data_IF_508193373341
#
_entry.id   IF_508193373341
#
_cell.length_a   1.000
_cell.length_b   1.000
_cell.length_c   1.000
_cell.angle_alpha   90.00
_cell.angle_beta   90.00
_cell.angle_gamma   90.00
#
_symmetry.space_group_name_H-M   'P 1'
#
loop_
_entity.id
_entity.type
_entity.pdbx_description
1 polymer ?
#
# COMPACT_ATOMS: atom_id res chain seq x y z
N UNK A 1 5.21 -30.39 -25.40
CA UNK A 1 5.46 -28.89 -26.09
C UNK A 1 4.16 -28.04 -25.95
N UNK A 2 3.42 -28.15 -26.49
CA UNK A 2 2.23 -27.34 -26.19
C UNK A 2 1.54 -26.91 -24.83
N UNK A 3 1.27 -27.99 -23.74
CA UNK A 3 1.42 -27.46 -22.39
C UNK A 3 2.15 -26.34 -21.75
N UNK A 4 3.64 -26.42 -22.09
CA UNK A 4 4.49 -25.21 -22.22
C UNK A 4 3.93 -23.80 -22.67
N UNK A 5 3.36 -23.97 -23.59
CA UNK A 5 2.54 -22.45 -24.51
C UNK A 5 1.44 -22.26 -23.72
N UNK A 6 0.83 -22.86 -23.22
CA UNK A 6 -0.43 -22.70 -22.71
C UNK A 6 -0.15 -22.21 -21.40
N UNK A 7 0.70 -22.57 -20.35
CA UNK A 7 1.35 -22.25 -19.18
C UNK A 7 1.62 -20.80 -19.12
N UNK A 8 2.73 -21.02 -20.42
CA UNK A 8 3.55 -19.58 -20.69
C UNK A 8 2.37 -17.98 -20.86
N UNK A 9 1.44 -18.56 -21.82
CA UNK A 9 -0.36 -17.50 -21.74
C UNK A 9 -0.68 -17.53 -20.78
N UNK A 10 -1.13 -18.45 -20.50
CA UNK A 10 -1.99 -18.24 -18.73
C UNK A 10 -1.11 -17.22 -17.69
N UNK A 11 0.46 -17.11 -17.67
CA UNK A 11 0.87 -16.67 -16.81
C UNK A 11 1.02 -15.24 -17.35
N UNK A 12 1.35 -15.33 -18.49
CA UNK A 12 1.41 -13.57 -19.12
C UNK A 12 0.07 -13.11 -18.82
N UNK A 13 -1.20 -13.81 -19.03
CA UNK A 13 -2.51 -12.84 -18.61
C UNK A 13 -2.34 -12.60 -17.05
N UNK A 14 -1.93 -13.48 -16.41
CA UNK A 14 -2.23 -12.90 -15.22
C UNK A 14 -1.24 -12.10 -14.63
N UNK A 15 0.26 -12.27 -15.21
CA UNK A 15 1.00 -10.85 -14.86
C UNK A 15 0.11 -9.90 -15.50
N UNK A 16 -0.22 -9.07 -16.54
CA UNK A 16 -1.12 -8.33 -16.90
C UNK A 16 -2.38 -7.65 -16.01
N UNK A 17 -3.01 -8.97 -15.50
CA UNK A 17 -4.20 -8.22 -15.01
C UNK A 17 -3.61 -8.15 -13.45
N UNK A 18 -2.49 -8.62 -12.65
CA UNK A 18 -2.41 -8.36 -11.33
C UNK A 18 -1.72 -6.85 -11.44
N UNK A 19 -0.65 -6.85 -12.55
CA UNK A 19 -0.23 -5.15 -12.56
C UNK A 19 -1.31 -4.59 -13.01
N UNK A 20 -2.27 -4.31 -13.57
CA UNK A 20 -3.38 -3.34 -13.43
C UNK A 20 -4.44 -3.14 -11.78
N UNK A 21 -4.15 -4.53 -11.15
CA UNK A 21 -4.64 -4.12 -9.84
C UNK A 21 -4.30 -3.64 -8.74
N UNK A 22 -2.34 -3.61 -8.79
CA UNK A 22 -1.32 -3.47 -8.02
C UNK A 22 -1.36 -1.35 -8.00
N UNK A 23 -2.20 -0.96 -8.50
CA UNK A 23 -1.79 0.46 -9.11
C UNK A 23 -2.58 1.49 -7.81
N UNK A 24 -2.98 0.55 -6.23
CA UNK A 24 -3.37 1.32 -5.05
C UNK A 24 -2.98 0.47 -3.90
N UNK A 25 -1.87 -0.09 -3.80
CA UNK A 25 -1.39 -0.21 -2.53
C UNK A 25 -0.18 0.78 -2.20
N UNK A 26 -0.56 1.95 -2.09
CA UNK A 26 0.05 3.33 -1.68
C UNK A 26 0.03 2.95 -0.04
N UNK A 27 1.06 2.40 0.97
CA UNK A 27 1.31 2.69 1.81
C UNK A 27 0.82 3.68 2.20
N UNK A 28 -0.08 3.78 3.04
CA UNK A 28 -0.43 5.15 3.48
C UNK A 28 1.09 6.06 4.56
N UNK A 29 1.44 6.72 3.72
CA UNK A 29 2.57 7.39 4.54
C UNK A 29 2.85 7.32 5.52
N UNK A 30 3.25 6.66 6.39
CA UNK A 30 3.41 6.33 7.86
C UNK A 30 4.16 7.36 9.06
N UNK A 31 2.98 8.29 8.84
CA UNK A 31 3.65 9.49 9.41
C UNK A 31 3.82 9.14 10.90
N UNK A 32 4.72 9.70 11.99
CA UNK A 32 5.23 9.82 12.85
C UNK A 32 5.06 10.95 13.53
N UNK A 33 4.13 10.59 15.02
CA UNK A 33 3.89 12.07 15.67
C UNK A 33 5.02 12.80 16.70
N UNK A 34 5.25 13.83 16.36
CA UNK A 34 6.20 14.69 16.82
C UNK A 34 6.55 14.93 18.55
N UNK A 35 5.25 14.81 18.84
CA UNK A 35 5.34 14.60 20.26
C UNK A 35 5.57 13.41 21.06
N UNK A 36 4.63 12.32 20.74
CA UNK A 36 5.21 11.00 21.10
C UNK A 36 5.81 10.01 20.20
N UNK A 37 6.30 10.21 18.97
CA UNK A 37 7.25 9.78 18.12
C UNK A 37 6.23 8.39 17.53
N UNK A 38 5.03 7.82 17.65
CA UNK A 38 4.20 7.00 17.49
C UNK A 38 3.83 7.04 16.00
N UNK A 39 3.55 6.34 15.29
CA UNK A 39 3.52 6.02 13.91
C UNK A 39 2.20 5.83 13.85
N UNK A 40 1.45 6.51 13.11
CA UNK A 40 -0.07 6.72 12.50
C UNK A 40 0.01 6.43 10.90
N UNK A 41 -1.38 6.14 10.99
CA UNK A 41 -1.62 6.46 9.30
C UNK A 41 -2.72 7.38 8.97
N UNK A 42 -2.72 7.64 7.44
CA UNK A 42 -3.42 8.43 6.93
C UNK A 42 -3.21 9.97 7.44
N UNK A 43 -3.95 10.91 7.72
CA UNK A 43 -3.84 12.50 8.11
C UNK A 43 -5.03 12.54 8.95
N UNK A 44 -4.96 12.06 10.33
CA UNK A 44 -6.07 12.59 11.51
C UNK A 44 -5.46 13.50 12.02
N UNK A 45 -6.32 14.93 12.35
CA UNK A 45 -5.84 15.88 12.98
C UNK A 45 -5.09 16.08 14.36
N UNK A 46 -5.71 15.05 15.22
CA UNK A 46 -4.93 14.96 16.27
C UNK A 46 -4.67 13.40 15.87
N UNK A 47 -3.22 13.19 17.05
CA UNK A 47 -2.60 12.14 16.96
C UNK A 47 -3.51 10.81 17.92
N UNK A 48 -3.98 9.76 17.76
CA UNK A 48 -4.68 8.86 17.80
C UNK A 48 -4.04 8.20 19.47
N UNK A 49 -2.50 8.21 19.82
CA UNK A 49 -1.85 7.92 21.01
C UNK A 49 -1.77 8.98 22.03
N UNK A 50 -1.31 10.20 21.53
CA UNK A 50 -1.26 11.29 22.80
C UNK A 50 -2.49 12.10 22.27
N UNK A 51 -2.79 12.40 21.52
CA UNK A 51 -4.14 13.85 21.20
C UNK A 51 -3.45 14.68 20.97
N UNK A 52 -2.30 14.90 20.91
CA UNK A 52 -1.06 16.10 20.13
C UNK A 52 -2.00 16.47 18.86
N UNK A 53 -2.39 18.00 18.50
CA UNK A 53 -3.00 18.08 17.47
C UNK A 53 -1.29 18.07 16.17
N UNK A 54 -2.01 17.15 15.47
CA UNK A 54 -0.94 17.07 14.15
C UNK A 54 -1.12 17.72 12.77
N UNK A 55 -0.17 18.64 12.82
CA UNK A 55 -0.08 19.85 11.82
C UNK A 55 1.30 19.23 10.58
N UNK A 56 0.38 19.00 9.45
CA UNK A 56 1.03 18.34 8.43
C UNK A 56 1.13 20.08 7.72
#
# INVERSE_FOLDING_TARGET
>A
METYLIIAGILCVIIVISSKLFSRHETPEKSSCPACGKRYGGNPRNCPHCGEKLRW
#
